data_IF_353984914508
#
_entry.id   IF_353984914508
#
_cell.length_a   1.000
_cell.length_b   1.000
_cell.length_c   1.000
_cell.angle_alpha   90.00
_cell.angle_beta   90.00
_cell.angle_gamma   90.00
#
_symmetry.space_group_name_H-M   'P 1'
#
loop_
_entity.id
_entity.type
_entity.pdbx_description
1 polymer ?
#
# COMPACT_ATOMS: atom_id res chain seq x y z
N UNK A 1 43.32 -0.40 15.37
CA UNK A 1 42.10 -1.49 15.41
C UNK A 1 42.95 -2.72 14.95
N UNK A 2 43.36 -4.23 15.59
CA UNK A 2 43.16 -5.17 15.38
C UNK A 2 41.99 -6.02 14.89
N UNK A 3 42.12 -6.10 13.80
CA UNK A 3 40.87 -6.86 13.61
C UNK A 3 40.91 -8.66 13.51
N UNK A 4 40.68 -8.95 14.54
CA UNK A 4 40.79 -10.73 14.84
C UNK A 4 39.58 -10.86 14.04
N UNK A 5 39.86 -12.06 12.82
CA UNK A 5 39.38 -13.25 12.38
C UNK A 5 39.47 -14.23 13.15
N UNK A 6 37.92 -14.86 13.01
CA UNK A 6 37.43 -15.69 13.91
C UNK A 6 37.92 -17.05 13.12
N UNK A 7 38.58 -17.45 14.36
CA UNK A 7 39.43 -19.31 13.70
C UNK A 7 38.47 -19.93 13.24
N UNK A 8 38.98 -20.92 12.68
CA UNK A 8 37.89 -21.87 12.27
C UNK A 8 36.51 -22.64 13.13
N UNK A 9 37.24 -23.10 13.98
CA UNK A 9 36.52 -23.52 15.60
C UNK A 9 35.87 -22.37 15.84
N UNK A 10 35.85 -21.28 16.14
CA UNK A 10 34.72 -20.12 16.58
C UNK A 10 33.94 -20.11 15.39
N UNK A 11 34.13 -19.73 14.36
CA UNK A 11 33.49 -19.91 13.11
C UNK A 11 32.00 -20.96 13.42
N UNK A 12 32.71 -22.18 13.09
CA UNK A 12 31.83 -23.44 13.65
C UNK A 12 31.14 -23.68 14.06
N UNK A 13 31.21 -22.63 15.53
CA UNK A 13 30.63 -22.73 17.21
C UNK A 13 29.40 -21.36 17.13
N UNK A 14 29.72 -20.90 16.11
CA UNK A 14 28.84 -19.63 15.92
C UNK A 14 27.85 -19.86 14.83
N UNK A 15 28.47 -20.84 14.00
CA UNK A 15 26.96 -21.05 12.82
C UNK A 15 26.10 -22.36 13.60
N UNK A 16 27.00 -23.19 14.42
CA UNK A 16 25.67 -24.11 15.50
C UNK A 16 25.20 -23.29 16.36
N UNK A 17 25.15 -22.43 17.03
CA UNK A 17 24.67 -21.52 17.46
C UNK A 17 23.51 -20.86 16.84
N UNK A 18 23.94 -20.15 15.86
CA UNK A 18 22.87 -19.17 15.02
C UNK A 18 22.14 -20.00 14.80
N UNK A 19 22.44 -21.68 13.58
CA UNK A 19 21.20 -22.14 13.65
C UNK A 19 20.36 -22.74 14.83
N UNK A 20 20.57 -23.59 15.38
CA UNK A 20 20.14 -24.03 17.30
C UNK A 20 19.02 -22.89 17.32
N UNK A 21 19.51 -21.38 17.41
CA UNK A 21 18.32 -20.60 17.59
C UNK A 21 17.35 -20.21 16.42
N UNK A 22 17.86 -20.21 15.22
CA UNK A 22 16.97 -20.19 14.27
C UNK A 22 16.22 -21.15 14.20
N UNK A 23 16.10 -22.29 14.34
CA UNK A 23 15.36 -23.62 14.71
C UNK A 23 14.42 -23.39 16.19
N UNK A 24 15.30 -23.05 16.82
CA UNK A 24 14.01 -22.65 17.95
C UNK A 24 12.83 -21.75 17.92
N UNK A 25 13.35 -20.88 16.49
CA UNK A 25 12.85 -19.79 16.42
C UNK A 25 11.28 -20.42 15.55
N UNK A 26 11.81 -21.04 14.43
CA UNK A 26 11.03 -21.74 14.06
C UNK A 26 10.04 -22.40 14.51
N UNK A 27 10.79 -23.24 15.40
CA UNK A 27 10.02 -23.93 16.07
C UNK A 27 8.79 -23.41 17.42
N UNK A 28 9.16 -22.46 17.78
CA UNK A 28 8.29 -21.77 18.74
C UNK A 28 7.38 -21.02 18.03
N UNK A 29 7.64 -20.56 16.41
CA UNK A 29 6.52 -20.09 15.48
C UNK A 29 5.95 -21.30 14.91
N UNK A 30 6.38 -22.30 14.96
CA UNK A 30 5.13 -23.52 14.45
C UNK A 30 4.29 -23.81 15.23
N UNK A 31 5.24 -24.14 16.90
CA UNK A 31 4.40 -23.99 18.15
C UNK A 31 3.11 -23.14 18.02
N UNK A 32 3.01 -22.04 17.67
CA UNK A 32 2.39 -21.16 17.59
C UNK A 32 1.31 -20.84 16.80
N UNK A 33 1.55 -21.32 15.30
CA UNK A 33 0.71 -22.28 14.26
C UNK A 33 -0.10 -23.70 14.34
N UNK A 34 0.62 -24.14 15.69
CA UNK A 34 -0.33 -25.28 16.60
C UNK A 34 -1.43 -24.78 17.54
N UNK A 35 -1.79 -23.36 17.27
CA UNK A 35 -2.76 -23.56 18.03
C UNK A 35 -4.11 -24.34 17.02
N UNK A 36 -4.18 -25.04 17.60
CA UNK A 36 -5.46 -25.97 16.57
C UNK A 36 -6.19 -25.06 15.89
N UNK A 37 -6.33 -25.27 14.72
CA UNK A 37 -7.32 -24.61 13.88
C UNK A 37 -8.57 -24.83 14.83
N UNK A 38 -9.10 -23.58 15.41
CA UNK A 38 -10.57 -23.69 15.71
C UNK A 38 -11.01 -23.86 14.73
N UNK A 39 -11.76 -24.92 14.81
CA UNK A 39 -12.87 -25.55 13.13
C UNK A 39 -13.27 -23.94 13.08
N UNK A 40 -13.10 -23.60 11.54
CA UNK A 40 -13.89 -22.36 11.17
C UNK A 40 -15.21 -23.48 10.90
N UNK A 41 -15.49 -22.70 12.63
CA UNK A 41 -17.30 -21.88 12.71
C UNK A 41 -16.79 -21.26 11.51
N UNK A 42 -17.34 -20.73 9.68
CA UNK A 42 -17.31 -19.75 9.41
C UNK A 42 -17.95 -19.32 10.41
N UNK A 43 -18.03 -17.94 10.53
CA UNK A 43 -18.57 -17.03 11.44
C UNK A 43 -19.79 -16.67 10.94
N UNK A 44 -21.03 -17.54 10.82
CA UNK A 44 -22.09 -17.44 10.97
C UNK A 44 -22.29 -15.82 11.08
N UNK A 45 -22.32 -15.07 9.98
CA UNK A 45 -23.11 -13.55 11.01
C UNK A 45 -24.12 -14.06 11.39
N UNK A 46 -24.24 -13.37 13.22
CA UNK A 46 -25.23 -13.09 14.06
C UNK A 46 -25.75 -12.31 13.38
N UNK A 47 -27.21 -12.69 12.40
CA UNK A 47 -28.23 -11.38 11.73
C UNK A 47 -29.17 -10.91 13.20
N UNK A 48 -28.46 -10.92 14.88
CA UNK A 48 -28.82 -10.12 15.31
C UNK A 48 -27.46 -9.16 15.34
N UNK A 49 -28.24 -7.91 15.85
CA UNK A 49 -27.13 -6.55 15.56
C UNK A 49 -27.56 -5.79 14.60
N UNK A 50 -26.41 -4.41 14.86
CA UNK A 50 -26.26 -3.59 13.55
C UNK A 50 -25.58 -4.32 12.32
N UNK A 51 -25.86 -4.06 10.92
CA UNK A 51 -24.96 -4.41 10.14
C UNK A 51 -23.52 -4.42 10.20
N UNK A 52 -22.85 -5.44 9.48
CA UNK A 52 -21.41 -4.92 10.03
C UNK A 52 -20.93 -4.00 9.21
N UNK A 53 -20.05 -2.94 9.53
CA UNK A 53 -19.53 -1.56 9.02
C UNK A 53 -18.98 -2.26 7.53
N UNK A 54 -18.95 -1.42 6.33
CA UNK A 54 -18.63 -1.61 5.42
C UNK A 54 -17.90 -0.09 4.93
N UNK A 55 -16.75 0.06 4.38
CA UNK A 55 -16.49 1.36 4.20
C UNK A 55 -15.13 1.00 2.79
N UNK A 56 -15.69 1.75 1.78
CA UNK A 56 -15.25 2.12 0.58
C UNK A 56 -14.35 2.51 0.85
N UNK A 57 -12.44 2.03 0.42
CA UNK A 57 -11.89 2.70 0.56
C UNK A 57 -10.86 3.32 -0.95
N UNK A 58 -10.68 4.58 -0.97
CA UNK A 58 -10.84 5.23 -2.39
C UNK A 58 -9.69 4.97 -2.45
N UNK A 59 -8.49 5.03 -1.33
CA UNK A 59 -7.19 5.08 -1.79
C UNK A 59 -6.41 3.68 -2.20
N UNK A 60 -7.39 2.58 -2.52
CA UNK A 60 -7.12 1.23 -3.18
C UNK A 60 -6.19 1.61 -4.40
N UNK A 61 -5.23 0.54 -4.75
CA UNK A 61 -4.42 0.71 -5.79
C UNK A 61 -3.07 2.07 -5.88
N UNK A 62 -4.06 3.00 -5.21
CA UNK A 62 -2.90 4.75 -5.64
C UNK A 62 -2.10 4.94 -4.56
N UNK A 63 -1.91 3.97 -3.27
CA UNK A 63 -1.09 4.28 -2.29
C UNK A 63 -0.79 2.97 -2.60
N UNK A 64 0.45 2.67 -1.94
CA UNK A 64 1.55 1.68 -1.67
C UNK A 64 2.50 1.70 -2.31
N UNK A 65 3.80 0.32 -1.57
CA UNK A 65 5.26 -0.18 -2.42
C UNK A 65 5.12 0.54 -3.85
N UNK A 66 4.34 -0.11 -4.74
CA UNK A 66 4.68 0.14 -6.07
C UNK A 66 3.91 1.39 -6.83
N UNK A 67 3.83 2.22 -6.05
CA UNK A 67 3.32 3.60 -6.45
C UNK A 67 4.10 4.46 -5.88
N UNK A 68 4.27 6.17 -6.88
CA UNK A 68 5.00 6.84 -6.44
C UNK A 68 4.97 7.65 -5.10
N UNK A 69 3.93 7.33 -4.34
CA UNK A 69 4.00 7.56 -2.61
C UNK A 69 4.46 6.45 -1.67
N UNK A 70 4.46 5.33 -2.46
CA UNK A 70 5.70 4.22 -1.19
C UNK A 70 4.44 3.87 -0.71
N UNK A 71 4.82 3.07 0.56
CA UNK A 71 3.82 2.38 1.71
C UNK A 71 3.65 3.31 2.59
N UNK A 72 4.41 4.42 2.48
CA UNK A 72 4.51 5.23 3.66
C UNK A 72 4.29 6.85 3.13
N UNK A 73 3.09 7.06 2.37
CA UNK A 73 2.64 8.46 1.65
C UNK A 73 2.64 9.56 2.90
N UNK A 74 3.79 10.95 2.29
CA UNK A 74 4.12 12.11 3.00
C UNK A 74 2.89 12.75 3.36
N UNK A 75 2.34 12.89 2.33
CA UNK A 75 0.97 13.76 2.57
C UNK A 75 -0.23 13.21 3.22
N UNK A 76 0.13 11.65 4.00
CA UNK A 76 -1.26 11.20 4.90
C UNK A 76 -0.60 10.53 6.32
N UNK A 77 0.91 10.64 6.18
CA UNK A 77 1.79 10.48 7.60
C UNK A 77 0.93 10.95 8.46
N UNK A 78 1.29 12.57 8.40
CA UNK A 78 0.28 13.41 9.81
C UNK A 78 -1.02 12.98 10.09
N UNK A 79 -1.90 12.60 9.15
CA UNK A 79 -3.04 12.44 9.46
C UNK A 79 -2.72 10.88 9.82
N UNK A 80 -2.42 9.92 9.26
CA UNK A 80 -2.47 8.29 10.16
C UNK A 80 -1.89 8.04 11.78
N UNK A 81 -1.14 8.87 11.74
CA UNK A 81 -0.42 8.90 12.84
C UNK A 81 -0.67 9.90 14.17
N UNK A 82 -1.47 10.54 13.44
CA UNK A 82 -2.20 11.92 14.35
C UNK A 82 -3.73 10.70 15.38
N UNK A 83 -4.51 10.12 13.95
CA UNK A 83 -5.53 9.46 14.79
C UNK A 83 -4.84 7.79 15.00
N UNK A 84 -3.84 7.48 14.75
CA UNK A 84 -3.36 6.62 15.53
C UNK A 84 -2.97 6.81 17.22
N UNK A 85 -2.78 7.52 17.88
CA UNK A 85 -2.32 8.23 18.84
C UNK A 85 -3.82 8.47 19.09
N UNK A 86 -4.97 8.58 18.82
CA UNK A 86 -6.49 8.61 19.62
C UNK A 86 -6.37 7.51 20.72
N UNK A 87 -7.40 7.67 21.98
CA UNK A 87 -7.39 6.38 22.54
C UNK A 87 -8.69 5.44 22.09
N UNK A 88 -8.24 4.53 21.72
CA UNK A 88 -8.86 3.60 20.95
C UNK A 88 -10.08 2.39 21.96
N UNK A 89 -9.93 3.10 23.03
CA UNK A 89 -10.33 2.16 24.51
C UNK A 89 -11.43 2.24 25.12
N UNK A 90 -12.69 2.05 24.59
CA UNK A 90 -13.86 2.60 24.90
C UNK A 90 -14.10 2.64 26.51
N UNK A 91 -13.39 3.64 27.35
CA UNK A 91 -13.29 3.83 29.05
C UNK A 91 -13.84 4.94 29.18
N UNK A 92 -15.09 4.75 30.17
CA UNK A 92 -15.86 6.45 30.92
C UNK A 92 -14.69 7.43 31.06
N UNK A 93 -15.21 8.47 31.11
CA UNK A 93 -14.12 9.79 30.95
C UNK A 93 -13.62 9.65 32.76
N UNK A 94 -12.42 10.08 33.13
CA UNK A 94 -12.01 9.86 34.32
C UNK A 94 -11.37 8.78 34.64
N UNK A 95 -11.88 7.24 34.15
CA UNK A 95 -11.07 6.10 34.52
C UNK A 95 -10.21 6.22 33.89
N UNK A 96 -8.51 6.60 34.33
CA UNK A 96 -7.74 6.39 34.25
C UNK A 96 -6.85 5.01 33.61
N UNK A 97 -6.13 5.21 32.56
CA UNK A 97 -5.61 4.06 32.24
C UNK A 97 -4.87 4.21 30.78
N UNK A 98 -3.63 3.34 30.53
CA UNK A 98 -2.90 3.32 29.23
C UNK A 98 -3.51 3.80 28.22
N UNK A 99 -3.43 4.54 27.44
CA UNK A 99 -3.85 4.80 25.93
C UNK A 99 -2.98 4.25 25.24
N UNK A 100 -2.61 3.33 24.07
CA UNK A 100 -2.04 2.32 23.82
C UNK A 100 -2.87 2.93 22.45
N UNK A 101 -1.93 3.80 21.22
CA UNK A 101 -1.88 3.60 19.80
C UNK A 101 -2.14 2.26 19.10
N UNK A 102 -2.80 2.95 18.06
CA UNK A 102 -2.88 1.74 16.74
C UNK A 102 -1.71 2.11 16.00
N UNK A 103 -1.26 0.76 15.66
CA UNK A 103 -0.37 0.36 14.49
C UNK A 103 -0.37 1.32 13.15
N UNK A 104 0.49 2.16 13.22
CA UNK A 104 0.70 2.74 11.90
C UNK A 104 0.66 2.19 10.78
N UNK A 105 1.50 1.00 10.75
CA UNK A 105 2.08 -0.10 9.89
C UNK A 105 0.84 -0.86 9.12
N UNK A 106 -0.03 -0.70 10.39
CA UNK A 106 -1.10 -1.98 10.32
C UNK A 106 -2.39 -0.73 9.43
N UNK A 107 -2.25 -0.04 10.08
CA UNK A 107 -3.24 1.24 9.53
C UNK A 107 -3.04 1.12 7.63
N UNK A 108 -1.45 1.42 7.64
CA UNK A 108 -1.06 1.99 6.01
C UNK A 108 -1.17 0.57 5.22
N UNK A 109 -1.18 -0.75 5.96
CA UNK A 109 -1.47 -2.11 5.13
C UNK A 109 -3.22 -1.89 4.50
N UNK A 110 -3.51 -1.53 6.03
CA UNK A 110 -5.10 -1.62 5.20
C UNK A 110 -5.86 -0.72 3.98
N UNK A 111 -5.06 0.55 3.86
CA UNK A 111 -5.84 1.74 3.33
C UNK A 111 -4.72 0.67 1.72
N UNK A 112 -3.43 0.14 1.93
CA UNK A 112 -2.94 -0.38 0.94
C UNK A 112 -3.70 -1.47 0.04
N UNK A 113 -3.63 -2.42 1.08
CA UNK A 113 -4.29 -4.16 0.34
C UNK A 113 -6.41 -3.96 0.35
N UNK A 114 -6.79 -3.27 0.85
CA UNK A 114 -8.49 -3.40 1.02
C UNK A 114 -9.31 -2.89 0.00
N UNK A 115 -9.83 -2.96 -0.57
CA UNK A 115 -10.66 -2.13 -1.62
C UNK A 115 -12.19 -1.53 -0.84
N UNK A 116 -12.47 -3.08 0.32
CA UNK A 116 -13.71 -2.55 1.12
C UNK A 116 -12.92 -2.84 2.45
N UNK A 117 -13.35 -1.82 3.46
CA UNK A 117 -12.64 -2.40 4.82
C UNK A 117 -13.57 -2.62 5.50
N UNK A 118 -13.49 -3.94 6.02
CA UNK A 118 -14.84 -4.17 6.60
C UNK A 118 -14.14 -5.32 8.40
N UNK A 119 -15.04 -5.49 9.28
CA UNK A 119 -13.71 -5.85 10.23
C UNK A 119 -13.26 -7.18 9.98
N UNK A 120 -14.10 -8.04 9.17
CA UNK A 120 -13.72 -9.53 8.97
C UNK A 120 -12.62 -9.09 7.49
N UNK A 121 -12.66 -8.41 6.89
CA UNK A 121 -11.33 -8.47 5.60
C UNK A 121 -9.92 -7.98 6.60
N UNK A 122 -10.64 -6.74 7.78
CA UNK A 122 -9.23 -6.44 8.66
C UNK A 122 -8.94 -7.56 9.90
N UNK A 123 -9.44 -8.37 10.19
CA UNK A 123 -8.78 -9.45 11.04
C UNK A 123 -8.59 -10.30 10.00
N UNK A 124 -8.87 -10.72 9.23
CA UNK A 124 -8.12 -11.95 7.93
C UNK A 124 -6.76 -11.39 7.60
N UNK A 125 -6.50 -10.13 7.08
CA UNK A 125 -5.71 -9.33 7.04
C UNK A 125 -4.56 -9.19 8.26
N UNK A 126 -4.60 -9.12 9.14
CA UNK A 126 -3.88 -8.39 9.83
C UNK A 126 -3.36 -9.55 11.01
N UNK A 127 -4.63 -10.25 11.09
CA UNK A 127 -4.75 -12.04 11.88
C UNK A 127 -5.16 -11.60 13.23
N UNK A 128 -6.04 -10.56 13.32
CA UNK A 128 -6.26 -10.00 14.93
C UNK A 128 -7.55 -10.23 15.21
N UNK A 129 -7.78 -10.75 16.42
CA UNK A 129 -9.33 -10.51 17.07
C UNK A 129 -10.15 -9.55 16.50
N UNK A 130 -11.44 -9.71 16.31
CA UNK A 130 -12.56 -8.96 15.71
C UNK A 130 -13.13 -7.76 16.13
N UNK A 131 -12.97 -7.64 17.77
CA UNK A 131 -13.20 -6.23 18.30
C UNK A 131 -11.78 -5.29 18.31
N UNK A 132 -10.49 -6.14 18.09
CA UNK A 132 -9.11 -5.60 17.49
C UNK A 132 -9.65 -4.73 16.11
N UNK A 133 -9.64 -5.42 15.45
CA UNK A 133 -10.21 -5.34 13.86
C UNK A 133 -11.20 -3.89 13.84
N UNK A 134 -12.11 -3.99 14.85
CA UNK A 134 -13.05 -3.08 14.45
C UNK A 134 -12.69 -1.53 15.07
N UNK A 135 -11.58 -1.51 15.96
CA UNK A 135 -10.49 -0.21 16.51
C UNK A 135 -10.29 0.10 15.12
N UNK A 136 -9.46 -0.65 14.15
CA UNK A 136 -8.95 -0.32 13.21
C UNK A 136 -9.98 0.11 11.95
N UNK A 137 -11.03 -0.39 11.87
CA UNK A 137 -11.99 -0.10 10.45
C UNK A 137 -12.47 1.41 11.25
N UNK A 138 -12.96 1.68 12.30
CA UNK A 138 -13.59 3.06 13.10
C UNK A 138 -12.10 4.34 12.72
N UNK A 139 -10.76 3.22 12.95
CA UNK A 139 -9.75 4.36 11.97
C UNK A 139 -9.84 5.00 11.12
N UNK A 140 -9.86 3.68 10.05
CA UNK A 140 -9.95 3.91 8.58
C UNK A 140 -10.93 4.83 8.66
N UNK A 141 -12.25 4.76 9.04
CA UNK A 141 -13.22 5.59 8.81
C UNK A 141 -13.59 7.34 9.38
N UNK A 142 -12.41 7.60 10.29
CA UNK A 142 -11.86 9.06 10.72
C UNK A 142 -10.85 9.68 9.37
N UNK A 143 -10.16 8.44 9.01
CA UNK A 143 -8.56 8.94 8.17
C UNK A 143 -8.94 9.50 7.10
N UNK A 144 -10.01 8.45 5.77
CA UNK A 144 -10.36 8.51 4.84
C UNK A 144 -10.81 10.20 4.69
N UNK A 145 -11.64 10.37 5.32
CA UNK A 145 -11.89 12.24 4.79
C UNK A 145 -10.78 12.64 5.25
N UNK A 146 -9.93 13.04 5.87
CA UNK A 146 -9.24 13.33 6.27
C UNK A 146 -7.93 13.56 5.16
N UNK A 147 -7.53 12.20 4.71
CA UNK A 147 -6.95 12.03 3.09
C UNK A 147 -7.10 12.76 2.27
N UNK A 148 -8.45 12.06 1.67
CA UNK A 148 -9.36 13.36 0.69
C UNK A 148 -8.90 14.30 0.47
N UNK A 149 -9.55 15.18 1.68
CA UNK A 149 -8.74 16.99 1.79
C UNK A 149 -7.61 17.12 1.61
N UNK A 150 -6.62 16.12 2.02
CA UNK A 150 -4.97 16.43 1.95
C UNK A 150 -4.27 15.94 0.59
N UNK A 151 -4.85 15.24 -0.23
CA UNK A 151 -4.51 14.60 -1.68
C UNK A 151 -3.57 15.46 -2.26
N UNK A 152 -2.70 15.16 -3.35
CA UNK A 152 -2.00 16.02 -3.72
C UNK A 152 -2.62 16.43 -5.13
N UNK A 153 -2.53 17.24 -5.85
CA UNK A 153 -3.20 17.60 -7.20
C UNK A 153 -3.14 16.40 -8.23
N UNK A 154 -1.75 15.96 -8.00
CA UNK A 154 -1.41 15.10 -9.21
C UNK A 154 -1.97 13.35 -8.89
N UNK A 155 -2.69 13.16 -7.17
CA UNK A 155 -3.09 11.77 -7.17
C UNK A 155 -4.30 12.26 -7.09
N UNK A 156 -5.21 13.60 -6.53
CA UNK A 156 -6.61 13.64 -7.31
C UNK A 156 -6.94 13.46 -9.40
N UNK A 157 -5.88 13.91 -9.81
CA UNK A 157 -6.41 13.72 -11.10
C UNK A 157 -6.29 12.10 -11.79
N UNK A 158 -5.01 11.20 -11.21
CA UNK A 158 -4.87 10.01 -11.50
C UNK A 158 -6.29 9.20 -10.66
N UNK A 159 -7.06 9.83 -9.86
CA UNK A 159 -8.03 8.99 -9.25
C UNK A 159 -9.23 9.53 -9.96
N UNK A 160 -9.55 10.40 -10.45
CA UNK A 160 -10.51 10.88 -11.59
C UNK A 160 -9.99 10.53 -12.68
N UNK A 161 -9.14 10.20 -13.39
CA UNK A 161 -8.83 9.46 -14.55
C UNK A 161 -9.71 8.05 -14.64
N UNK A 162 -9.08 7.31 -13.63
CA UNK A 162 -9.66 5.92 -13.62
C UNK A 162 -11.18 6.00 -13.61
N UNK A 163 -12.00 7.16 -13.09
CA UNK A 163 -13.34 6.93 -12.88
C UNK A 163 -14.15 7.67 -14.21
N UNK A 164 -13.26 7.69 -14.99
CA UNK A 164 -14.16 8.00 -16.77
C UNK A 164 -14.15 6.16 -16.96
N UNK A 165 -14.92 5.12 -17.43
CA UNK A 165 -15.07 4.23 -17.83
C UNK A 165 -15.44 4.75 -19.44
N UNK A 166 -14.62 5.23 -20.22
CA UNK A 166 -15.09 5.53 -21.66
C UNK A 166 -14.92 6.48 -22.66
N UNK A 167 -13.68 7.65 -22.37
CA UNK A 167 -13.20 8.56 -23.21
C UNK A 167 -11.76 8.44 -22.91
N UNK A 168 -11.63 7.18 -23.63
CA UNK A 168 -10.27 7.14 -23.99
C UNK A 168 -10.58 8.34 -25.65
N UNK A 169 -10.34 9.30 -25.67
CA UNK A 169 -10.49 9.78 -27.15
C UNK A 169 -9.56 9.02 -27.85
N UNK A 170 -8.46 8.55 -27.45
CA UNK A 170 -7.37 7.38 -28.37
C UNK A 170 -7.73 6.29 -29.04
N UNK A 171 -9.11 5.76 -28.91
CA UNK A 171 -9.35 4.85 -29.75
C UNK A 171 -9.97 5.42 -31.61
N UNK A 172 -10.11 6.42 -31.51
CA UNK A 172 -10.29 7.24 -32.59
C UNK A 172 -8.79 7.40 -33.57
N UNK A 173 -7.56 6.99 -33.19
CA UNK A 173 -6.57 7.15 -34.27
C UNK A 173 -6.36 6.03 -35.43
N UNK A 174 -7.47 4.70 -35.68
CA UNK A 174 -7.40 4.00 -36.70
C UNK A 174 -8.00 4.80 -37.51
N UNK A 175 -8.90 6.13 -38.16
CA UNK A 175 -8.99 7.13 -38.96
C UNK A 175 -7.87 7.77 -39.18
N UNK A 176 -6.26 7.12 -38.96
CA UNK A 176 -5.39 8.18 -39.44
C UNK A 176 -5.44 7.37 -41.15
N UNK A 177 -5.93 8.76 -41.97
CA UNK A 177 -5.64 8.30 -43.15
C UNK A 177 -4.19 8.14 -43.80
N UNK A 178 -3.93 6.78 -44.43
CA UNK A 178 -3.05 6.60 -45.03
C UNK A 178 -2.54 8.20 -45.46
N UNK A 179 -1.23 8.21 -45.36
CA UNK A 179 -0.43 9.88 -45.82
C UNK A 179 -0.66 9.63 -47.59
N UNK A 180 -0.77 9.76 -48.35
CA UNK A 180 -0.79 9.91 -50.13
C UNK A 180 0.60 10.22 -49.89
N UNK A 181 1.21 9.41 -51.27
CA UNK A 181 2.24 9.51 -51.65
C UNK A 181 3.01 10.37 -51.72
N UNK A 182 2.01 11.80 -52.32
CA UNK A 182 2.43 13.55 -52.55
C UNK A 182 3.23 14.01 -51.01
N UNK A 183 2.14 13.66 -49.98
CA UNK A 183 2.36 14.15 -48.36
C UNK A 183 3.94 13.41 -48.01
N UNK A 184 4.10 12.11 -48.42
CA UNK A 184 5.34 11.93 -48.02
C UNK A 184 6.80 12.09 -48.90
N UNK A 185 6.33 12.21 -50.31
CA UNK A 185 7.43 12.54 -51.29
C UNK A 185 7.57 14.26 -50.92
N UNK A 186 6.82 14.84 -49.99
CA UNK A 186 6.87 16.51 -49.75
C UNK A 186 7.77 16.30 -48.41
N UNK A 187 7.34 15.45 -47.38
CA UNK A 187 8.29 14.99 -46.05
C UNK A 187 9.89 14.43 -46.62
N UNK A 188 10.22 13.65 -47.52
CA UNK A 188 11.10 13.21 -48.13
C UNK A 188 12.64 14.43 -48.78
N UNK A 189 11.58 15.37 -49.36
CA UNK A 189 11.56 16.04 -50.06
C UNK A 189 12.71 17.75 -48.18
N UNK A 190 11.73 17.49 -47.62
CA UNK A 190 11.57 19.03 -46.72
C UNK A 190 13.00 18.26 -45.66
N UNK A 191 12.84 16.75 -45.65
CA UNK A 191 14.22 16.58 -44.78
C UNK A 191 15.59 16.54 -45.40
N UNK A 192 15.30 16.12 -46.56
CA UNK A 192 16.70 16.86 -47.16
C UNK A 192 16.94 17.84 -47.20
N UNK A 193 16.26 18.97 -47.17
CA UNK A 193 16.87 20.32 -46.93
C UNK A 193 18.08 20.33 -45.05
N UNK A 194 16.78 19.53 -44.46
CA UNK A 194 17.70 19.29 -42.96
C UNK A 194 18.84 18.82 -42.66
N UNK A 195 19.11 18.12 -43.54
CA UNK A 195 20.72 17.65 -43.67
C UNK A 195 21.51 17.92 -44.44
N UNK A 196 21.20 19.51 -44.96
CA UNK A 196 22.31 20.40 -45.69
C UNK A 196 22.86 21.60 -44.82
N UNK A 197 22.55 21.40 -43.40
CA UNK A 197 23.20 22.17 -42.81
C UNK A 197 24.30 22.14 -42.05
N UNK A 198 25.45 22.75 -43.47
CA UNK A 198 27.09 22.73 -43.25
C UNK A 198 27.52 23.49 -41.36
N UNK A 199 28.40 22.44 -41.26
CA UNK A 199 28.73 22.73 -39.77
C UNK A 199 30.06 23.63 -40.44
N UNK A 200 29.94 25.19 -39.32
CA UNK A 200 30.83 25.68 -39.48
C UNK A 200 32.34 25.14 -39.01
N UNK A 201 33.14 25.60 -39.87
CA UNK A 201 34.38 25.02 -39.39
C UNK A 201 35.15 25.82 -38.33
N UNK A 202 35.73 25.17 -37.37
CA UNK A 202 35.72 25.28 -35.75
C UNK A 202 37.05 26.10 -36.22
N UNK A 203 36.95 27.04 -35.80
CA UNK A 203 38.34 28.04 -34.90
C UNK A 203 38.36 28.73 -33.78
#
# INVERSE_FOLDING_TARGET
MIITLLTSNQLDELEQRIAARADALIAARTGRIQIKPKPSNEITPSNRGRPPKSIANPFHVFIGPPTSYGRYPLFAMDIIEGIARLDWYDRRTGTGGKSMPLSVRNLVVILEMLEKVTSESVSQTLRLSERHAQRYVKAIELIIPHMMKARPKSLILNMEEIHEPGNRDWENVDELTQPSTDELAKLHHDLRTLGAIELPPHV
#
